data_IF_025857226431
#
_entry.id   IF_025857226431
#
_cell.length_a   1.000
_cell.length_b   1.000
_cell.length_c   1.000
_cell.angle_alpha   90.00
_cell.angle_beta   90.00
_cell.angle_gamma   90.00
#
_symmetry.space_group_name_H-M   'P 1'
#
loop_
_entity.id
_entity.type
_entity.pdbx_description
1 polymer ?
#
# COMPACT_ATOMS: atom_id res chain seq x y z
N UNK A 1 -11.77 -12.65 44.39
CA UNK A 1 -12.86 -12.46 43.40
C UNK A 1 -12.48 -12.23 42.16
N UNK A 2 -11.66 -11.28 41.50
CA UNK A 2 -11.27 -11.06 40.03
C UNK A 2 -10.79 -12.23 39.52
N UNK A 3 -9.82 -12.73 40.00
CA UNK A 3 -9.05 -14.21 39.57
C UNK A 3 -10.06 -15.21 39.15
N UNK A 4 -10.87 -15.03 39.44
CA UNK A 4 -11.88 -16.28 38.97
C UNK A 4 -12.48 -16.13 38.14
N UNK A 5 -12.73 -14.70 37.52
CA UNK A 5 -13.55 -14.52 35.99
C UNK A 5 -12.51 -14.37 35.61
N UNK A 6 -10.89 -14.04 35.69
CA UNK A 6 -9.72 -14.18 34.70
C UNK A 6 -9.53 -15.85 34.59
N UNK A 7 -9.85 -16.84 35.69
CA UNK A 7 -9.28 -17.76 35.36
C UNK A 7 -10.59 -18.63 34.36
N UNK A 8 -11.79 -18.15 34.28
CA UNK A 8 -12.68 -18.95 33.76
C UNK A 8 -12.80 -18.33 32.73
N UNK A 9 -12.74 -17.00 32.30
CA UNK A 9 -13.27 -16.60 31.00
C UNK A 9 -11.97 -16.17 29.76
N UNK A 10 -10.88 -16.65 30.42
CA UNK A 10 -9.39 -16.21 29.95
C UNK A 10 -8.77 -17.59 29.63
N UNK A 11 -8.11 -18.13 30.98
CA UNK A 11 -7.16 -19.52 31.08
C UNK A 11 -8.40 -20.51 30.87
N UNK A 12 -9.33 -20.54 30.98
CA UNK A 12 -9.78 -21.84 30.80
C UNK A 12 -10.64 -21.75 28.92
N UNK A 13 -10.80 -20.28 28.59
CA UNK A 13 -10.94 -20.47 27.19
C UNK A 13 -9.42 -20.38 25.99
N UNK A 14 -8.48 -20.49 26.29
CA UNK A 14 -7.07 -19.75 26.27
C UNK A 14 -7.28 -20.29 24.58
N UNK A 15 -7.74 -21.83 24.36
CA UNK A 15 -7.33 -22.51 22.64
C UNK A 15 -8.49 -21.12 22.06
N UNK A 16 -9.77 -20.31 22.22
CA UNK A 16 -10.29 -19.60 21.88
C UNK A 16 -9.59 -18.29 21.48
N UNK A 17 -8.83 -18.01 22.35
CA UNK A 17 -8.32 -16.64 21.98
C UNK A 17 -7.35 -16.56 21.05
N UNK A 18 -6.50 -17.93 21.63
CA UNK A 18 -5.13 -18.25 20.42
C UNK A 18 -6.16 -18.28 18.54
N UNK A 19 -7.27 -19.10 18.71
CA UNK A 19 -8.03 -19.26 17.35
C UNK A 19 -8.28 -17.58 16.89
N UNK A 20 -8.95 -16.96 17.61
CA UNK A 20 -9.22 -15.58 17.15
C UNK A 20 -7.83 -14.41 17.22
N UNK A 21 -6.86 -15.29 17.64
CA UNK A 21 -5.46 -14.36 17.07
C UNK A 21 -5.13 -14.82 15.69
N UNK A 22 -5.32 -16.13 15.50
CA UNK A 22 -4.71 -16.84 14.38
C UNK A 22 -5.64 -16.04 12.98
N UNK A 23 -6.76 -16.31 13.64
CA UNK A 23 -7.64 -16.00 12.32
C UNK A 23 -7.17 -14.15 11.73
N UNK A 24 -7.34 -13.60 12.71
CA UNK A 24 -6.47 -12.15 12.46
C UNK A 24 -5.69 -11.98 11.99
N UNK A 25 -4.43 -12.71 12.54
CA UNK A 25 -3.24 -12.97 11.94
C UNK A 25 -3.27 -12.96 10.35
N UNK A 26 -3.90 -14.57 10.12
CA UNK A 26 -4.34 -14.87 8.90
C UNK A 26 -4.76 -13.69 7.83
N UNK A 27 -6.13 -12.98 8.29
CA UNK A 27 -6.37 -12.39 7.98
C UNK A 27 -5.46 -11.04 7.19
N UNK A 28 -4.54 -10.45 8.07
CA UNK A 28 -3.63 -9.61 8.30
C UNK A 28 -2.66 -10.26 6.92
N UNK A 29 -1.97 -11.15 7.09
CA UNK A 29 -1.16 -11.94 5.66
C UNK A 29 -1.70 -11.99 4.72
N UNK A 30 -2.96 -12.07 4.28
CA UNK A 30 -3.95 -12.14 3.14
C UNK A 30 -3.19 -10.55 2.52
N UNK A 31 -4.73 -9.93 3.58
CA UNK A 31 -4.31 -8.16 3.02
C UNK A 31 -3.15 -7.61 2.73
N UNK A 32 -2.16 -8.20 3.45
CA UNK A 32 -0.16 -7.58 3.06
C UNK A 32 -0.35 -8.36 1.76
N UNK A 33 -0.61 -9.75 1.63
CA UNK A 33 0.24 -10.00 0.46
C UNK A 33 -0.66 -9.54 -1.05
N UNK A 34 -1.83 -9.42 -1.11
CA UNK A 34 -2.99 -9.10 -1.79
C UNK A 34 -2.12 -7.37 -2.08
N UNK A 35 -1.95 -7.12 -1.01
CA UNK A 35 -0.95 -5.43 -1.21
C UNK A 35 0.15 -5.60 -2.05
N UNK A 36 1.44 -6.29 -1.56
CA UNK A 36 2.57 -6.44 -2.06
C UNK A 36 1.99 -6.65 -3.75
N UNK A 37 1.20 -7.47 -3.85
CA UNK A 37 1.19 -7.68 -5.59
C UNK A 37 0.49 -6.63 -6.23
N UNK A 38 -0.40 -5.72 -5.78
CA UNK A 38 -1.02 -4.88 -6.18
C UNK A 38 -0.06 -3.77 -6.55
N UNK A 39 1.30 -3.46 -5.52
CA UNK A 39 1.86 -2.81 -5.62
C UNK A 39 3.08 -2.87 -7.01
N UNK A 40 3.47 -3.95 -7.36
CA UNK A 40 3.89 -4.92 -8.08
C UNK A 40 2.97 -4.15 -9.55
N UNK A 41 1.73 -4.15 -9.46
CA UNK A 41 1.00 -4.19 -11.08
C UNK A 41 0.65 -2.76 -11.07
N UNK A 42 0.93 -2.04 -10.60
CA UNK A 42 0.53 -0.61 -10.43
C UNK A 42 1.51 0.42 -11.42
N UNK A 43 2.56 -0.59 -11.88
CA UNK A 43 3.61 0.48 -12.58
C UNK A 43 2.98 -0.02 -14.35
N UNK A 44 3.33 1.01 -14.95
CA UNK A 44 3.06 1.30 -16.35
C UNK A 44 4.49 0.19 -17.50
N UNK A 45 3.68 -0.71 -17.66
CA UNK A 45 4.32 -1.55 -18.17
C UNK A 45 5.29 -0.94 -19.51
N UNK A 46 6.48 -0.66 -20.03
CA UNK A 46 6.73 0.28 -20.91
C UNK A 46 7.82 -1.32 -21.95
N UNK A 47 7.54 -1.39 -23.10
CA UNK A 47 8.36 -2.06 -23.78
C UNK A 47 9.57 -1.27 -24.80
N UNK A 48 10.61 -1.88 -24.35
CA UNK A 48 12.02 -1.52 -24.99
C UNK A 48 12.68 -2.58 -25.94
N UNK A 49 12.78 -1.83 -27.27
CA UNK A 49 13.94 -2.33 -28.06
C UNK A 49 14.56 -1.35 -28.77
N UNK A 50 15.92 -1.60 -27.99
CA UNK A 50 16.92 -1.13 -28.00
C UNK A 50 18.06 -1.78 -29.82
N UNK A 51 18.21 -0.88 -30.33
CA UNK A 51 18.71 -0.90 -31.95
C UNK A 51 20.03 -0.57 -31.91
N UNK A 52 19.72 0.84 -30.81
CA UNK A 52 21.53 1.44 -31.11
C UNK A 52 22.78 0.63 -30.27
N UNK A 53 21.80 -0.72 -29.34
CA UNK A 53 23.66 -0.34 -28.60
C UNK A 53 24.57 0.45 -28.11
N UNK A 54 24.31 1.50 -27.81
CA UNK A 54 25.13 2.88 -27.24
C UNK A 54 25.20 3.11 -25.91
N UNK A 55 26.37 3.49 -25.39
CA UNK A 55 26.19 3.88 -24.14
C UNK A 55 25.22 4.57 -23.78
N UNK A 56 24.55 5.70 -24.96
CA UNK A 56 23.03 6.29 -24.57
C UNK A 56 22.24 6.01 -24.59
N UNK A 57 21.88 5.00 -25.06
CA UNK A 57 21.10 4.28 -25.17
C UNK A 57 20.96 3.37 -23.86
N UNK A 58 21.63 2.53 -23.34
CA UNK A 58 21.74 1.79 -22.10
C UNK A 58 21.61 3.49 -20.89
N UNK A 59 22.62 3.94 -21.00
CA UNK A 59 22.02 5.35 -19.57
C UNK A 59 20.46 5.61 -20.02
N UNK A 60 19.63 6.09 -21.49
CA UNK A 60 18.34 6.03 -21.43
C UNK A 60 17.36 5.04 -20.58
N UNK A 61 17.62 3.73 -20.80
CA UNK A 61 17.04 2.64 -20.18
C UNK A 61 17.76 2.72 -19.30
N UNK A 62 18.69 2.63 -18.18
CA UNK A 62 18.69 2.54 -17.03
C UNK A 62 17.47 3.80 -16.43
N UNK A 63 17.75 4.87 -16.57
CA UNK A 63 17.35 6.01 -16.32
C UNK A 63 15.67 5.90 -15.97
N UNK A 64 15.09 5.26 -16.81
CA UNK A 64 13.93 4.79 -17.02
C UNK A 64 13.40 3.58 -15.88
N UNK A 65 14.37 2.69 -16.02
CA UNK A 65 13.95 1.47 -15.13
C UNK A 65 13.69 2.38 -13.82
N UNK A 66 14.83 2.96 -13.26
CA UNK A 66 15.01 3.45 -12.32
C UNK A 66 13.39 4.09 -11.28
N UNK A 67 12.63 4.60 -12.89
CA UNK A 67 12.09 5.27 -12.43
C UNK A 67 10.54 4.18 -11.44
N UNK A 68 10.07 4.99 -10.00
CA UNK A 68 9.15 3.95 -9.22
C UNK A 68 7.86 3.61 -10.37
N UNK A 69 7.25 4.40 -11.37
CA UNK A 69 6.30 4.38 -11.81
C UNK A 69 6.33 3.76 -12.91
N UNK A 70 7.58 3.34 -14.09
CA UNK A 70 7.76 2.26 -15.02
C UNK A 70 8.12 0.95 -14.66
N UNK A 71 7.13 0.19 -15.36
CA UNK A 71 7.86 -1.25 -15.61
C UNK A 71 8.37 -1.31 -16.81
N UNK A 72 9.81 -1.46 -17.42
CA UNK A 72 10.48 -1.75 -18.47
C UNK A 72 10.74 -2.62 -18.67
N UNK A 73 10.68 -3.45 -19.74
CA UNK A 73 10.55 -4.98 -20.52
C UNK A 73 11.23 -4.50 -21.45
N UNK A 74 12.18 -5.09 -22.03
CA UNK A 74 13.14 -4.99 -22.84
C UNK A 74 13.13 -6.03 -23.74
N UNK A 75 12.87 -5.79 -25.18
CA UNK A 75 12.54 -6.50 -25.92
C UNK A 75 13.58 -7.04 -26.94
N UNK A 76 13.67 -8.16 -27.60
CA UNK A 76 14.92 -8.70 -28.47
C UNK A 76 14.68 -7.23 -29.64
N UNK A 77 16.22 -7.07 -30.20
CA UNK A 77 16.13 -6.48 -31.50
C UNK A 77 15.32 -7.02 -32.65
N UNK A 78 14.72 -8.27 -32.63
CA UNK A 78 14.72 -9.21 -33.50
C UNK A 78 13.00 -9.38 -33.93
N UNK A 79 12.55 -8.53 -32.87
CA UNK A 79 10.96 -8.23 -32.80
C UNK A 79 10.44 -7.67 -33.64
N UNK A 80 10.29 -7.71 -35.14
CA UNK A 80 9.06 -6.87 -35.37
C UNK A 80 7.75 -6.34 -35.42
N UNK A 81 7.17 -6.81 -34.66
CA UNK A 81 5.97 -6.23 -34.01
C UNK A 81 6.13 -5.86 -32.55
N UNK A 82 6.48 -4.25 -32.32
CA UNK A 82 6.44 -3.95 -31.08
C UNK A 82 5.11 -3.32 -31.05
N UNK A 83 4.89 -2.63 -32.05
CA UNK A 83 3.35 -2.32 -31.62
C UNK A 83 2.23 -2.51 -31.43
N UNK A 84 2.20 -4.13 -31.70
CA UNK A 84 1.44 -5.09 -31.68
C UNK A 84 1.15 -5.21 -29.92
N UNK A 85 2.36 -4.86 -29.41
CA UNK A 85 2.03 -5.52 -28.28
C UNK A 85 1.28 -3.79 -27.02
N UNK A 86 1.29 -2.95 -28.02
CA UNK A 86 0.41 -2.04 -27.48
C UNK A 86 -0.89 -2.10 -27.87
N UNK A 87 -1.17 -2.84 -29.03
CA UNK A 87 -2.90 -2.87 -29.44
C UNK A 87 -3.30 -4.33 -28.61
N UNK A 88 -2.50 -5.24 -27.94
CA UNK A 88 -2.66 -6.29 -27.51
C UNK A 88 -2.79 -6.33 -25.97
N UNK A 89 -2.73 -5.09 -25.85
CA UNK A 89 -2.16 -4.17 -23.78
C UNK A 89 -1.42 -5.28 -23.34
N UNK A 90 -0.38 -5.59 -24.21
CA UNK A 90 0.87 -6.09 -22.97
C UNK A 90 1.71 -4.97 -22.69
N UNK A 91 1.80 -3.99 -23.12
CA UNK A 91 2.32 -2.61 -22.69
C UNK A 91 1.44 -1.47 -22.54
N UNK A 92 1.63 -0.07 -22.17
CA UNK A 92 0.81 1.01 -22.13
C UNK A 92 1.63 1.71 -23.35
N UNK A 93 2.96 1.31 -23.30
CA UNK A 93 4.01 2.46 -24.55
C UNK A 93 4.97 1.07 -24.96
N UNK A 94 5.17 1.32 -26.16
CA UNK A 94 6.29 0.64 -26.83
C UNK A 94 7.42 1.68 -27.55
N UNK A 95 8.95 1.33 -27.39
CA UNK A 95 9.65 2.57 -27.48
C UNK A 95 10.57 1.73 -28.36
N UNK A 96 11.04 2.09 -29.53
CA UNK A 96 11.94 1.80 -30.70
C UNK A 96 13.39 2.56 -30.25
N UNK A 97 14.39 2.24 -30.04
CA UNK A 97 15.90 3.16 -30.13
C UNK A 97 16.60 2.70 -31.13
N UNK A 98 16.71 3.42 -32.47
CA UNK A 98 17.10 3.23 -33.92
C UNK A 98 18.61 3.39 -33.64
N UNK A 99 19.33 2.87 -34.40
CA UNK A 99 20.91 2.61 -34.44
C UNK A 99 21.74 3.99 -34.78
N UNK A 100 21.11 5.28 -34.68
CA UNK A 100 21.42 6.12 -35.01
C UNK A 100 21.22 6.75 -33.70
N UNK A 101 20.55 6.77 -33.22
CA UNK A 101 20.55 7.23 -31.50
C UNK A 101 21.25 8.40 -31.20
N UNK A 102 22.72 7.67 -31.24
CA UNK A 102 23.55 8.50 -30.29
C UNK A 102 23.98 9.16 -31.12
N UNK A 103 24.32 8.90 -32.46
CA UNK A 103 24.83 10.07 -33.55
C UNK A 103 23.87 11.37 -33.49
N UNK A 104 22.52 11.10 -33.55
CA UNK A 104 21.15 12.41 -33.76
C UNK A 104 21.42 12.93 -32.20
N UNK A 105 21.61 12.45 -31.18
CA UNK A 105 21.48 12.90 -29.54
C UNK A 105 22.84 13.84 -29.74
N UNK A 106 24.14 13.45 -29.88
CA UNK A 106 25.22 14.30 -30.19
C UNK A 106 25.34 15.43 -31.25
N UNK A 107 24.12 15.11 -32.29
CA UNK A 107 24.15 16.55 -33.14
C UNK A 107 23.15 17.11 -33.22
N UNK A 108 22.36 17.16 -31.45
CA UNK A 108 20.92 17.98 -31.40
C UNK A 108 19.68 17.98 -32.27
N UNK A 109 19.92 16.76 -33.03
CA UNK A 109 18.32 16.22 -33.79
C UNK A 109 17.79 15.62 -33.13
N UNK A 110 16.63 15.34 -32.19
CA UNK A 110 15.75 14.56 -31.81
C UNK A 110 14.39 13.98 -32.55
N UNK A 111 14.62 15.32 -33.71
CA UNK A 111 13.19 14.32 -34.66
C UNK A 111 13.41 13.02 -34.97
N UNK A 112 12.45 12.80 -34.83
CA UNK A 112 12.53 10.61 -35.26
C UNK A 112 13.61 10.12 -34.79
N UNK A 113 14.35 10.33 -33.73
CA UNK A 113 15.26 9.88 -33.10
C UNK A 113 15.19 8.82 -32.35
N UNK A 114 13.71 8.84 -31.83
CA UNK A 114 12.95 7.63 -31.24
C UNK A 114 11.91 7.27 -31.69
N UNK A 115 11.32 6.03 -31.94
CA UNK A 115 9.75 5.63 -32.48
C UNK A 115 8.96 5.39 -31.01
N UNK A 116 8.12 6.18 -30.66
CA UNK A 116 7.43 5.58 -29.56
C UNK A 116 5.51 5.51 -29.88
N UNK A 117 4.86 4.29 -29.78
CA UNK A 117 3.99 4.37 -29.74
C UNK A 117 3.33 3.88 -28.10
N UNK A 118 2.36 4.82 -27.99
CA UNK A 118 1.12 4.68 -26.45
C UNK A 118 0.15 4.70 -27.16
N UNK A 119 -0.59 3.96 -25.92
CA UNK A 119 -2.20 3.71 -26.03
C UNK A 119 -2.74 5.27 -25.93
N UNK A 120 -3.88 5.13 -26.58
CA UNK A 120 -4.53 6.49 -26.24
C UNK A 120 -5.31 6.59 -25.51
N UNK A 121 -4.65 6.93 -24.64
CA UNK A 121 -5.51 7.21 -22.64
C UNK A 121 -4.67 7.90 -21.83
N UNK A 122 -5.02 8.06 -20.94
CA UNK A 122 -4.34 9.12 -19.28
C UNK A 122 -3.37 8.41 -19.17
N UNK A 123 -3.05 6.69 -18.99
CA UNK A 123 -1.96 6.52 -18.86
C UNK A 123 -0.89 6.46 -19.73
N UNK A 124 -1.19 6.30 -20.70
CA UNK A 124 -0.41 6.40 -21.92
C UNK A 124 0.40 8.10 -22.53
N UNK A 125 -0.18 8.97 -21.98
CA UNK A 125 -0.19 10.41 -22.03
C UNK A 125 0.93 10.48 -20.66
N UNK A 126 0.74 10.03 -19.75
CA UNK A 126 1.96 9.92 -18.22
C UNK A 126 2.44 9.67 -18.61
N UNK A 127 3.05 8.09 -19.73
CA UNK A 127 4.32 7.23 -19.71
C UNK A 127 4.59 7.98 -20.59
N UNK A 128 3.95 8.36 -21.71
CA UNK A 128 4.91 9.84 -22.58
C UNK A 128 5.63 10.64 -22.27
N UNK A 129 5.05 11.14 -21.34
CA UNK A 129 5.53 12.71 -20.48
C UNK A 129 6.79 11.90 -19.72
N UNK A 130 7.12 10.80 -18.97
CA UNK A 130 7.50 10.25 -18.14
C UNK A 130 9.23 10.43 -19.23
N UNK A 131 9.12 9.73 -20.40
CA UNK A 131 9.77 9.14 -21.74
C UNK A 131 10.42 9.98 -22.43
N UNK A 132 9.52 11.53 -22.39
CA UNK A 132 9.89 12.37 -23.53
C UNK A 132 10.70 13.19 -22.35
N UNK A 133 10.54 13.69 -21.32
CA UNK A 133 11.34 13.95 -20.29
C UNK A 133 12.54 13.60 -20.00
N UNK A 134 12.58 12.09 -20.14
CA UNK A 134 14.35 11.49 -19.64
C UNK A 134 14.97 11.59 -21.17
N UNK A 135 14.23 11.91 -22.39
CA UNK A 135 15.05 11.80 -23.35
C UNK A 135 15.71 13.44 -23.01
N UNK A 136 14.52 14.19 -23.16
CA UNK A 136 15.09 16.01 -22.89
C UNK A 136 16.23 15.91 -22.20
N UNK A 137 16.07 15.76 -20.56
CA UNK A 137 17.41 15.57 -19.86
C UNK A 137 18.50 15.04 -19.95
N UNK A 138 18.36 14.27 -21.02
CA UNK A 138 19.63 13.11 -21.08
C UNK A 138 20.22 14.36 -22.97
N UNK A 139 19.83 15.47 -23.63
CA UNK A 139 20.07 16.30 -24.18
C UNK A 139 20.62 17.80 -24.05
N UNK A 140 20.42 18.18 -22.85
CA UNK A 140 20.32 19.18 -22.15
C UNK A 140 22.13 19.34 -21.72
N UNK A 141 22.92 18.57 -21.59
CA UNK A 141 24.25 18.83 -21.54
C UNK A 141 24.88 18.59 -23.35
N UNK A 142 24.07 18.26 -24.24
CA UNK A 142 24.57 18.40 -25.79
C UNK A 142 24.55 20.11 -25.68
N UNK A 143 23.52 20.69 -25.71
CA UNK A 143 23.23 21.71 -26.22
C UNK A 143 23.89 22.42 -25.35
N UNK A 144 24.34 22.64 -24.31
CA UNK A 144 25.23 23.16 -23.55
C UNK A 144 26.51 23.33 -23.55
N UNK A 145 26.97 21.92 -24.51
CA UNK A 145 28.26 21.75 -24.79
C UNK A 145 28.03 23.05 -26.46
N UNK A 146 27.29 22.74 -27.25
CA UNK A 146 27.47 23.35 -28.48
C UNK A 146 26.92 24.79 -28.05
N UNK A 147 26.01 25.41 -27.52
CA UNK A 147 26.15 26.45 -27.08
C UNK A 147 27.86 27.47 -26.27
N UNK A 148 28.40 26.02 -25.74
CA UNK A 148 29.26 26.95 -24.81
C UNK A 148 30.59 27.25 -25.80
N UNK A 149 30.37 26.16 -26.98
CA UNK A 149 31.72 25.97 -28.22
C UNK A 149 31.11 27.23 -28.68
N UNK A 150 30.16 27.97 -28.77
CA UNK A 150 29.25 28.93 -29.85
C UNK A 150 30.66 29.96 -28.82
N UNK A 151 30.39 30.10 -27.83
CA UNK A 151 30.85 31.28 -26.41
C UNK A 151 32.37 31.64 -26.52
N UNK A 152 32.99 30.58 -27.41
CA UNK A 152 34.55 30.38 -27.46
C UNK A 152 35.38 29.75 -25.55
N UNK A 153 34.28 29.27 -25.37
CA UNK A 153 34.83 28.44 -23.85
C UNK A 153 34.32 26.90 -24.30
N UNK A 154 35.46 25.83 -24.42
CA UNK A 154 35.75 24.60 -23.88
C UNK A 154 35.65 24.13 -22.57
N UNK A 155 34.44 23.52 -22.48
CA UNK A 155 34.27 22.78 -21.22
C UNK A 155 34.36 21.01 -21.22
N UNK A 156 35.00 20.24 -20.72
CA UNK A 156 34.60 18.72 -20.75
C UNK A 156 33.48 18.02 -20.83
N UNK A 157 33.23 17.33 -21.65
CA UNK A 157 31.61 16.84 -21.37
C UNK A 157 31.00 16.15 -20.04
N UNK A 158 31.92 15.97 -19.01
CA UNK A 158 31.81 15.48 -17.43
C UNK A 158 31.22 16.61 -16.51
N UNK A 159 32.43 17.22 -16.98
CA UNK A 159 32.08 18.93 -16.36
C UNK A 159 30.56 19.72 -16.78
N UNK A 160 30.35 19.54 -17.97
CA UNK A 160 28.88 19.86 -18.20
C UNK A 160 28.08 19.42 -17.48
N UNK A 161 27.88 18.05 -17.45
CA UNK A 161 26.91 17.07 -17.23
C UNK A 161 26.90 17.39 -15.26
N UNK A 162 28.19 17.31 -15.06
CA UNK A 162 27.84 18.07 -13.45
C UNK A 162 27.24 19.54 -13.34
N UNK A 163 27.44 20.13 -13.58
CA UNK A 163 27.42 21.61 -13.49
C UNK A 163 26.01 21.89 -14.07
N UNK A 164 25.17 20.82 -14.79
CA UNK A 164 24.13 20.25 -14.85
C UNK A 164 23.12 20.12 -14.05
N UNK A 165 23.90 19.14 -13.23
CA UNK A 165 23.29 18.43 -12.11
C UNK A 165 22.64 19.66 -11.26
N UNK A 166 24.21 19.69 -10.55
CA UNK A 166 24.09 21.12 -9.95
C UNK A 166 23.55 22.32 -10.13
N UNK A 167 23.20 22.84 -10.69
CA UNK A 167 22.58 23.50 -10.95
C UNK A 167 20.95 23.85 -11.72
N UNK A 168 20.46 22.53 -11.98
CA UNK A 168 18.99 22.38 -12.47
C UNK A 168 18.64 22.26 -11.34
N UNK A 169 17.68 23.07 -10.90
CA UNK A 169 16.84 23.54 -9.86
C UNK A 169 15.77 21.76 -9.96
N UNK A 170 16.24 21.38 -8.54
CA UNK A 170 14.88 20.15 -8.26
C UNK A 170 13.97 20.65 -8.49
N UNK A 171 13.14 20.28 -9.56
CA UNK A 171 11.61 20.75 -9.68
C UNK A 171 10.95 20.99 -8.16
N UNK A 172 10.59 22.01 -7.88
CA UNK A 172 10.15 22.67 -6.69
C UNK A 172 8.55 22.45 -6.94
N UNK A 173 7.66 22.36 -7.93
CA UNK A 173 6.63 21.43 -7.77
C UNK A 173 7.08 19.90 -7.18
N UNK A 174 6.66 20.59 -6.06
CA UNK A 174 6.53 19.26 -4.79
C UNK A 174 5.41 18.74 -4.96
N UNK A 175 5.18 17.59 -5.97
CA UNK A 175 4.21 16.52 -5.87
C UNK A 175 4.10 16.56 -4.04
N UNK A 176 4.00 17.31 -3.57
CA UNK A 176 3.63 17.14 -1.65
C UNK A 176 2.08 16.93 -1.93
N UNK A 177 1.49 17.29 -3.03
CA UNK A 177 0.05 16.90 -2.61
C UNK A 177 -0.29 15.98 -3.38
N UNK A 178 0.54 15.00 -3.89
CA UNK A 178 0.04 13.25 -4.40
C UNK A 178 1.50 12.73 -3.84
N UNK A 179 2.49 13.34 -3.26
CA UNK A 179 3.27 12.56 -2.04
C UNK A 179 2.65 12.99 -0.79
N UNK A 180 1.28 12.61 -0.93
CA UNK A 180 0.20 11.78 0.21
C UNK A 180 1.53 10.38 0.27
N UNK A 181 2.07 10.10 1.35
CA UNK A 181 2.76 9.09 1.09
C UNK A 181 2.35 7.95 1.47
N UNK A 182 1.18 7.45 0.41
CA UNK A 182 0.73 6.43 -0.17
C UNK A 182 1.78 5.93 -1.10
N UNK A 183 2.91 5.02 -1.07
CA UNK A 183 2.89 4.13 -1.27
C UNK A 183 1.08 3.37 -1.52
N UNK A 184 0.76 2.96 -2.62
CA UNK A 184 -0.50 2.64 -2.60
C UNK A 184 -0.84 1.64 -1.42
N UNK A 185 -0.05 1.31 -0.43
CA UNK A 185 -0.72 0.91 0.71
C UNK A 185 -1.78 1.45 1.18
N UNK A 186 -3.07 0.27 1.27
CA UNK A 186 -3.81 0.70 1.86
C UNK A 186 -3.86 1.21 3.56
N UNK A 187 -4.25 1.92 3.63
CA UNK A 187 -3.49 2.40 5.03
C UNK A 187 -4.04 1.57 6.49
N UNK A 188 -3.30 1.59 7.51
CA UNK A 188 -3.54 0.93 8.58
C UNK A 188 -4.94 0.54 8.88
N UNK A 189 -5.31 2.16 8.89
CA UNK A 189 -7.05 2.38 9.12
C UNK A 189 -8.35 1.28 8.88
N UNK A 190 -7.72 1.01 7.49
CA UNK A 190 -8.61 0.58 6.07
C UNK A 190 -8.45 -1.18 6.92
N UNK A 191 -6.96 -1.36 6.81
CA UNK A 191 -6.85 -2.92 7.51
C UNK A 191 -7.57 -3.20 8.69
N UNK A 192 -7.19 -2.19 9.43
CA UNK A 192 -7.65 -2.58 10.93
C UNK A 192 -9.20 -2.24 10.93
N UNK A 193 -10.16 -1.34 10.38
CA UNK A 193 -11.29 -1.73 9.98
C UNK A 193 -12.01 -2.86 9.51
N UNK A 194 -11.30 -3.71 8.65
CA UNK A 194 -12.06 -4.89 8.41
C UNK A 194 -11.37 -5.92 8.81
N UNK A 195 -10.40 -6.05 9.86
CA UNK A 195 -10.17 -7.08 10.80
C UNK A 195 -11.10 -7.03 12.62
N UNK A 196 -11.61 -5.33 12.73
CA UNK A 196 -12.70 -5.39 13.24
C UNK A 196 -14.41 -5.88 12.80
N UNK A 197 -14.48 -5.99 11.33
CA UNK A 197 -15.40 -7.03 11.22
C UNK A 197 -15.24 -8.18 11.16
N UNK A 198 -13.91 -8.53 11.06
CA UNK A 198 -13.81 -10.09 11.06
C UNK A 198 -13.69 -10.51 12.51
N UNK A 199 -13.29 -9.50 13.55
CA UNK A 199 -13.13 -10.04 15.16
C UNK A 199 -14.58 -10.44 15.66
N UNK A 200 -15.94 -10.00 14.98
CA UNK A 200 -17.08 -10.49 15.35
C UNK A 200 -17.22 -11.81 15.10
N UNK A 201 -16.40 -12.46 15.07
CA UNK A 201 -16.36 -14.08 14.56
C UNK A 201 -16.00 -14.55 16.73
N UNK A 202 -16.04 -13.69 17.08
CA UNK A 202 -15.55 -13.92 18.84
C UNK A 202 -16.68 -14.27 19.23
N UNK A 203 -17.87 -14.28 18.75
CA UNK A 203 -19.11 -14.50 19.13
C UNK A 203 -18.98 -15.79 19.11
N UNK A 204 -19.03 -16.47 17.97
CA UNK A 204 -19.24 -17.88 17.56
C UNK A 204 -18.08 -18.95 18.77
N UNK A 205 -16.85 -18.13 18.97
CA UNK A 205 -15.66 -19.10 19.76
C UNK A 205 -16.43 -19.03 20.97
N UNK A 206 -16.61 -17.86 21.71
CA UNK A 206 -17.33 -17.67 22.99
C UNK A 206 -18.48 -17.94 23.41
N UNK A 207 -19.15 -18.75 22.53
CA UNK A 207 -20.87 -18.69 22.59
C UNK A 207 -20.86 -19.80 23.92
N UNK A 208 -20.12 -20.47 24.63
CA UNK A 208 -19.81 -21.51 25.64
C UNK A 208 -19.85 -20.88 26.80
N UNK A 209 -19.41 -19.19 26.67
CA UNK A 209 -19.47 -18.72 28.29
C UNK A 209 -20.98 -18.20 28.36
N UNK A 210 -21.59 -18.28 27.93
CA UNK A 210 -22.95 -17.86 28.43
C UNK A 210 -23.95 -19.20 29.10
N UNK A 211 -23.06 -20.24 28.20
CA UNK A 211 -24.20 -21.69 29.18
C UNK A 211 -23.24 -21.81 30.03
N UNK A 212 -22.01 -21.32 30.54
CA UNK A 212 -21.07 -21.50 31.60
C UNK A 212 -21.84 -22.20 33.08
N UNK A 213 -22.35 -22.57 33.47
CA UNK A 213 -22.88 -22.64 35.19
C UNK A 213 -22.18 -21.73 35.90
N UNK A 214 -20.93 -22.05 36.20
CA UNK A 214 -20.30 -21.37 36.86
C UNK A 214 -19.69 -19.65 36.64
N UNK A 215 -19.77 -19.24 35.73
CA UNK A 215 -19.85 -17.95 35.53
C UNK A 215 -21.62 -17.31 35.65
N UNK A 216 -22.08 -18.29 35.56
CA UNK A 216 -23.90 -17.95 35.94
C UNK A 216 -24.12 -17.71 37.40
N UNK A 217 -23.72 -18.49 38.29
CA UNK A 217 -23.40 -18.34 39.15
C UNK A 217 -22.53 -17.21 40.23
N UNK A 218 -21.69 -16.93 39.61
CA UNK A 218 -20.93 -15.88 40.07
C UNK A 218 -21.29 -14.96 39.52
N UNK A 219 -21.95 -14.42 38.42
CA UNK A 219 -22.84 -13.46 37.85
C UNK A 219 -23.87 -12.95 38.98
N UNK A 220 -24.36 -13.63 40.00
CA UNK A 220 -25.09 -13.79 40.98
C UNK A 220 -24.90 -12.74 42.10
N UNK A 221 -23.71 -12.53 42.35
CA UNK A 221 -23.02 -11.87 43.45
C UNK A 221 -22.75 -10.28 42.97
N UNK A 222 -23.00 -9.73 44.05
CA UNK A 222 -22.99 -8.15 43.73
C UNK A 222 -21.65 -7.97 42.74
N UNK A 223 -22.08 -7.27 41.56
CA UNK A 223 -21.11 -6.83 40.93
C UNK A 223 -20.50 -7.72 39.70
N UNK A 224 -20.99 -8.78 40.10
CA UNK A 224 -20.47 -10.22 38.77
C UNK A 224 -20.82 -10.20 37.91
N UNK A 225 -21.95 -9.04 37.19
CA UNK A 225 -22.02 -9.35 35.77
C UNK A 225 -21.25 -8.00 35.32
N UNK A 226 -20.96 -7.14 36.31
CA UNK A 226 -20.06 -5.86 35.88
C UNK A 226 -18.30 -6.70 35.58
N UNK A 227 -18.47 -6.94 36.51
CA UNK A 227 -16.56 -8.19 36.58
C UNK A 227 -16.59 -8.84 35.16
N UNK A 228 -17.95 -10.05 35.12
CA UNK A 228 -17.61 -10.64 34.11
C UNK A 228 -17.17 -9.78 32.56
N UNK A 229 -18.66 -8.89 32.51
CA UNK A 229 -18.13 -7.63 30.56
C UNK A 229 -17.12 -7.37 31.24
N UNK A 230 -16.14 -6.86 32.10
CA UNK A 230 -15.21 -5.99 32.54
C UNK A 230 -13.92 -6.86 32.26
N UNK A 231 -13.56 -8.01 32.02
CA UNK A 231 -12.86 -9.17 32.07
C UNK A 231 -12.63 -9.73 30.46
N UNK A 232 -13.88 -9.73 29.87
CA UNK A 232 -13.95 -10.07 29.01
C UNK A 232 -13.62 -8.83 27.80
N UNK A 233 -14.41 -7.32 27.84
CA UNK A 233 -13.99 -6.52 27.26
C UNK A 233 -12.26 -6.03 27.14
N UNK A 234 -12.34 -6.35 28.52
CA UNK A 234 -10.53 -5.61 28.59
C UNK A 234 -9.74 -7.03 27.96
N UNK A 235 -10.15 -8.23 28.01
CA UNK A 235 -9.55 -8.90 27.10
C UNK A 235 -9.19 -9.20 25.89
N UNK A 236 -10.39 -8.61 25.11
CA UNK A 236 -10.50 -8.70 23.56
C UNK A 236 -10.08 -7.46 22.75
N UNK A 237 -10.18 -6.33 24.04
CA UNK A 237 -9.19 -4.78 23.66
C UNK A 237 -7.82 -4.92 23.82
N UNK A 238 -7.26 -5.91 24.44
CA UNK A 238 -5.81 -6.18 25.01
C UNK A 238 -5.38 -6.44 23.26
N UNK A 239 -6.02 -7.91 22.50
CA UNK A 239 -6.02 -8.38 21.85
C UNK A 239 -5.75 -7.87 20.54
N UNK A 240 -6.83 -6.87 20.75
CA UNK A 240 -7.19 -5.78 19.24
C UNK A 240 -6.16 -5.29 18.91
N UNK A 241 -5.81 -4.11 20.35
CA UNK A 241 -4.86 -3.15 20.20
C UNK A 241 -3.25 -3.80 19.86
N UNK A 242 -3.17 -5.26 20.17
CA UNK A 242 -1.83 -5.71 19.54
C UNK A 242 -1.94 -6.83 18.42
N UNK A 243 -3.11 -6.83 18.30
CA UNK A 243 -2.73 -6.79 16.53
C UNK A 243 -2.88 -5.37 16.07
N UNK A 244 -3.58 -4.46 16.31
CA UNK A 244 -3.46 -3.32 15.11
C UNK A 244 -1.86 -2.67 15.30
N UNK A 245 -0.77 -3.15 16.80
CA UNK A 245 0.39 -2.98 16.67
C UNK A 245 1.06 -3.92 15.41
N UNK A 246 1.08 -5.49 15.68
CA UNK A 246 1.64 -6.05 15.20
C UNK A 246 1.33 -5.49 13.27
N UNK A 247 0.05 -5.05 12.83
CA UNK A 247 -0.05 -4.54 11.71
C UNK A 247 0.58 -3.35 11.08
N UNK A 248 0.81 -2.24 12.55
CA UNK A 248 1.71 -1.40 12.07
C UNK A 248 3.12 -1.63 11.84
N UNK A 249 3.65 -2.49 12.24
CA UNK A 249 5.19 -3.12 12.11
C UNK A 249 5.07 -3.68 10.74
N UNK A 250 4.26 -4.58 10.37
CA UNK A 250 4.18 -5.12 9.03
C UNK A 250 4.29 -4.07 8.26
N UNK A 251 3.50 -3.10 8.18
CA UNK A 251 3.18 -1.93 7.21
C UNK A 251 3.95 -0.90 7.11
N UNK A 252 5.16 -1.00 8.10
CA UNK A 252 5.96 0.33 8.27
C UNK A 252 5.60 1.65 8.44
N UNK A 253 4.42 1.60 9.30
CA UNK A 253 3.92 2.48 9.05
C UNK A 253 4.13 3.52 10.40
N UNK A 254 4.71 4.62 10.50
CA UNK A 254 4.92 5.47 11.91
C UNK A 254 3.31 5.86 12.26
N UNK A 255 2.69 5.62 13.21
CA UNK A 255 1.23 5.63 13.69
C UNK A 255 1.79 6.62 15.06
N UNK A 256 1.13 7.97 15.11
CA UNK A 256 0.95 8.82 16.29
C UNK A 256 0.28 8.19 16.96
N UNK A 257 0.61 8.77 18.49
CA UNK A 257 0.09 8.55 20.14
C UNK A 257 -1.56 8.79 19.81
N UNK A 258 -2.10 10.23 19.36
CA UNK A 258 -3.53 10.25 19.03
C UNK A 258 -3.96 8.83 17.98
N UNK A 259 -3.69 8.77 17.55
CA UNK A 259 -3.89 7.60 16.08
C UNK A 259 -4.19 6.22 17.17
N UNK A 260 -3.34 5.74 17.86
CA UNK A 260 -3.74 4.78 19.01
C UNK A 260 -4.59 4.88 20.53
N UNK A 261 -4.83 6.40 20.54
CA UNK A 261 -5.94 6.77 21.89
C UNK A 261 -6.83 6.75 20.84
N UNK A 262 -7.42 7.20 19.94
CA UNK A 262 -8.42 7.15 18.83
C UNK A 262 -9.21 5.78 18.73
N UNK A 263 -8.11 4.96 18.32
CA UNK A 263 -8.36 3.34 17.58
C UNK A 263 -8.90 2.70 19.38
N UNK A 264 -7.88 2.84 20.58
CA UNK A 264 -8.20 2.40 21.93
C UNK A 264 -9.58 2.56 21.93
N UNK A 265 -10.42 3.67 21.83
CA UNK A 265 -11.58 4.40 22.16
C UNK A 265 -12.87 3.70 21.20
N UNK A 266 -12.82 3.26 20.37
CA UNK A 266 -13.54 3.03 19.04
C UNK A 266 -13.10 1.33 19.78
N UNK A 267 -12.46 0.75 19.71
CA UNK A 267 -12.47 -0.52 20.10
C UNK A 267 -13.13 -0.86 21.54
N UNK A 268 -12.66 0.01 22.47
CA UNK A 268 -13.61 -0.16 23.81
C UNK A 268 -15.27 -0.33 23.53
N UNK A 269 -15.13 0.79 22.42
CA UNK A 269 -17.03 0.79 22.32
C UNK A 269 -17.52 -0.26 21.35
N UNK A 270 -16.67 -0.98 20.28
CA UNK A 270 -16.94 -2.26 19.78
C UNK A 270 -16.78 -2.75 20.79
N UNK A 271 -16.40 -3.05 21.82
CA UNK A 271 -16.36 -4.68 22.64
C UNK A 271 -17.23 -4.68 23.58
N UNK A 272 -17.71 -3.55 23.88
CA UNK A 272 -18.89 -3.11 24.45
C UNK A 272 -20.03 -4.01 23.97
N UNK A 273 -20.40 -3.44 23.24
CA UNK A 273 -21.77 -3.72 21.97
C UNK A 273 -20.97 -5.22 21.79
N UNK A 274 -20.42 -6.02 21.09
CA UNK A 274 -20.08 -7.57 21.42
C UNK A 274 -20.49 -8.37 22.31
N UNK A 275 -19.98 -7.70 23.30
CA UNK A 275 -20.05 -8.02 24.84
C UNK A 275 -21.77 -8.14 25.13
N UNK A 276 -22.43 -6.91 24.92
CA UNK A 276 -23.86 -7.16 25.43
C UNK A 276 -24.52 -7.69 24.17
N UNK A 277 -24.38 -7.92 22.77
CA UNK A 277 -24.68 -9.21 21.84
C UNK A 277 -24.86 -10.36 22.32
N UNK A 278 -23.28 -10.58 23.13
CA UNK A 278 -22.82 -12.16 23.41
C UNK A 278 -23.52 -12.42 24.67
N UNK A 279 -24.18 -11.73 25.99
CA UNK A 279 -24.55 -12.09 26.80
C UNK A 279 -26.08 -12.15 26.81
N UNK A 280 -26.44 -11.03 25.69
CA UNK A 280 -27.96 -10.41 26.34
C UNK A 280 -29.04 -11.30 25.07
N UNK A 281 -28.50 -11.73 23.85
CA UNK A 281 -29.06 -12.40 22.85
C UNK A 281 -28.78 -13.65 22.64
N UNK A 282 -30.05 -14.16 22.91
CA UNK A 282 -30.97 -15.75 23.05
C UNK A 282 -29.93 -16.85 22.25
N UNK A 283 -30.36 -16.04 20.92
CA UNK A 283 -30.45 -16.77 19.34
C UNK A 283 -28.92 -16.55 19.19
N UNK A 284 -28.52 -17.99 18.38
CA UNK A 284 -26.82 -17.33 17.84
C UNK A 284 -26.93 -17.00 16.35
N UNK A 285 -27.77 -17.22 15.93
CA UNK A 285 -27.81 -16.66 14.15
C UNK A 285 -28.41 -15.06 14.25
N UNK A 286 -29.33 -14.50 15.08
CA UNK A 286 -30.05 -13.09 15.25
C UNK A 286 -28.63 -12.60 15.95
N UNK A 287 -27.37 -12.87 16.89
CA UNK A 287 -26.29 -12.44 17.77
C UNK A 287 -25.87 -12.28 16.67
N UNK A 288 -25.40 -12.83 15.38
CA UNK A 288 -24.49 -13.50 14.76
C UNK A 288 -24.53 -12.01 13.39
N UNK A 289 -25.62 -12.44 13.45
CA UNK A 289 -26.10 -11.17 11.77
C UNK A 289 -26.17 -9.52 12.99
N UNK A 290 -26.60 -9.35 13.62
CA UNK A 290 -26.47 -8.08 14.75
C UNK A 290 -25.03 -7.69 14.92
N UNK A 291 -24.28 -8.54 15.20
CA UNK A 291 -22.37 -8.43 15.31
C UNK A 291 -22.43 -7.32 14.28
N UNK A 292 -22.29 -8.78 13.26
CA UNK A 292 -21.79 -8.21 11.21
C UNK A 292 -22.66 -6.63 11.32
N UNK A 293 -23.61 -6.44 11.64
CA UNK A 293 -24.08 -4.89 11.37
C UNK A 293 -23.29 -4.11 11.82
N UNK A 294 -23.12 -4.00 13.47
CA UNK A 294 -22.76 -3.83 14.06
C UNK A 294 -21.23 -3.73 14.09
N UNK A 295 -20.39 -4.52 13.51
CA UNK A 295 -18.86 -4.35 13.42
C UNK A 295 -19.08 -3.79 11.96
N UNK A 296 -19.42 -3.86 10.85
CA UNK A 296 -19.56 -3.13 9.78
C UNK A 296 -19.56 -1.15 10.35
N UNK A 297 -20.94 -0.96 10.61
CA UNK A 297 -21.15 0.14 11.44
C UNK A 297 -20.00 0.45 12.29
N UNK A 298 -19.18 0.69 13.02
CA UNK A 298 -17.85 0.78 13.98
C UNK A 298 -17.10 0.85 12.81
N UNK A 299 -16.51 0.07 12.11
CA UNK A 299 -15.43 -0.36 11.03
C UNK A 299 -15.61 1.11 10.21
N UNK A 300 -17.03 1.40 9.79
CA UNK A 300 -16.81 2.70 8.90
C UNK A 300 -16.63 4.04 9.51
N UNK A 301 -17.47 4.44 11.09
CA UNK A 301 -17.24 5.35 11.80
C UNK A 301 -15.13 4.86 12.63
N UNK A 302 -14.90 3.82 12.12
CA UNK A 302 -13.36 3.92 12.96
C UNK A 302 -12.46 5.12 11.20
N UNK A 303 -12.79 4.74 10.19
CA UNK A 303 -12.08 5.20 8.68
C UNK A 303 -12.71 6.46 9.32
N UNK A 304 -13.79 6.59 9.34
CA UNK A 304 -13.92 8.30 9.41
C UNK A 304 -13.42 9.24 10.29
N UNK A 305 -13.21 8.76 11.71
CA UNK A 305 -12.22 9.25 13.00
C UNK A 305 -10.94 9.44 12.44
N UNK A 306 -10.15 8.69 11.69
CA UNK A 306 -9.00 8.79 11.07
C UNK A 306 -8.37 9.25 10.02
N UNK A 307 -9.22 9.65 9.33
CA UNK A 307 -9.10 10.80 8.10
C UNK A 307 -9.27 12.06 8.58
#
# INVERSE_FOLDING_TARGET
MMKSYVYLVVIKQWKHYLALIGILLCVSFIIWGIQQNLNKTLRIPVAVQDMSNSQQSAELIQKLRHHDIIQLEKISPDDGYIDERVSKKEAVVSMTIPEDYATKLSHNHLQHAINLYARDDFIGSIALEIISKSIYEQQIPNIVKTHTKLAHKSYTMTTIKQRVTEKTPSSKIGYQALKHTSNHSISVSVIFALLLCVSTIQIILHQRLKQNAALNRLALFRYGKSKLYLTYIGTHTLILLCTLGIIALIVQQQLSLIFYLRSLLIIIIFECGIAWLLFKVNTLSHRLFMALIYGVMIAIIYIFLQF
#
